data_IF_333697492374
#
_entry.id   IF_333697492374
#
_cell.length_a   1.000
_cell.length_b   1.000
_cell.length_c   1.000
_cell.angle_alpha   90.00
_cell.angle_beta   90.00
_cell.angle_gamma   90.00
#
_symmetry.space_group_name_H-M   'P 1'
#
loop_
_entity.id
_entity.type
_entity.pdbx_description
1 polymer ?
#
# COMPACT_ATOMS: atom_id res chain seq x y z
N UNK A 1 -1.33 15.92 -15.70
CA UNK A 1 -1.97 15.17 -14.29
C UNK A 1 -3.02 14.45 -14.44
N UNK A 2 -3.74 13.91 -15.96
CA UNK A 2 -4.68 12.61 -16.00
C UNK A 2 -3.99 11.53 -15.99
N UNK A 3 -2.82 12.05 -17.09
CA UNK A 3 -2.17 10.94 -17.38
C UNK A 3 -0.97 10.35 -16.19
N UNK A 4 -0.57 11.58 -15.56
CA UNK A 4 0.27 11.07 -14.14
C UNK A 4 -0.39 10.15 -13.54
N UNK A 5 -2.04 10.07 -13.15
CA UNK A 5 -2.30 9.88 -12.55
C UNK A 5 -2.70 8.14 -12.89
N UNK A 6 -3.11 7.68 -14.30
CA UNK A 6 -3.26 7.30 -14.77
C UNK A 6 -1.55 5.91 -14.68
N UNK A 7 -0.71 7.07 -14.83
CA UNK A 7 0.48 5.81 -14.67
C UNK A 7 0.90 5.35 -13.01
N UNK A 8 0.10 6.24 -12.22
CA UNK A 8 0.72 6.01 -10.73
C UNK A 8 -0.28 4.74 -10.71
N UNK A 9 -1.69 4.82 -10.78
CA UNK A 9 -2.58 3.49 -10.99
C UNK A 9 -1.61 2.22 -11.45
N UNK A 10 -0.98 2.41 -12.50
CA UNK A 10 -0.64 1.54 -13.23
C UNK A 10 0.94 0.73 -12.41
N UNK A 11 1.27 1.79 -12.32
CA UNK A 11 3.14 1.46 -11.49
C UNK A 11 2.59 0.82 -9.99
N UNK A 12 1.76 1.36 -9.25
CA UNK A 12 1.25 0.26 -7.70
C UNK A 12 0.29 -0.81 -7.89
N UNK A 13 -0.12 -0.84 -9.48
CA UNK A 13 -0.62 -2.35 -9.54
C UNK A 13 0.82 -3.23 -9.52
N UNK A 14 2.04 -2.93 -10.50
CA UNK A 14 3.05 -3.83 -10.57
C UNK A 14 3.61 -4.38 -8.84
N UNK A 15 3.81 -3.69 -7.69
CA UNK A 15 4.39 -4.24 -6.73
C UNK A 15 2.95 -5.02 -6.13
N UNK A 16 1.42 -4.82 -6.07
CA UNK A 16 0.30 -5.32 -5.82
C UNK A 16 0.29 -7.08 -6.16
N UNK A 17 0.86 -6.87 -7.77
CA UNK A 17 0.82 -7.70 -8.56
C UNK A 17 2.14 -9.39 -8.09
N UNK A 18 3.31 -8.47 -8.29
CA UNK A 18 4.73 -9.10 -7.66
C UNK A 18 4.49 -10.03 -6.21
N UNK A 19 3.74 -9.25 -5.21
CA UNK A 19 3.29 -9.77 -4.08
C UNK A 19 2.58 -10.87 -3.82
N UNK A 20 1.46 -10.69 -4.81
CA UNK A 20 0.35 -12.04 -4.87
C UNK A 20 1.21 -13.30 -5.42
N UNK A 21 2.14 -12.70 -6.88
CA UNK A 21 3.05 -13.85 -7.15
C UNK A 21 3.81 -14.95 -6.21
N UNK A 22 4.47 -14.02 -5.09
CA UNK A 22 5.61 -14.63 -4.00
C UNK A 22 4.36 -15.24 -3.00
N UNK A 23 2.96 -14.35 -2.56
CA UNK A 23 2.35 -14.87 -1.56
C UNK A 23 1.84 -16.36 -2.73
N UNK A 24 1.46 -16.59 -3.80
CA UNK A 24 1.22 -17.68 -4.20
C UNK A 24 2.33 -18.34 -4.46
N UNK A 25 3.66 -18.45 -4.47
CA UNK A 25 4.88 -19.25 -4.10
C UNK A 25 5.21 -19.75 -2.67
N UNK A 26 4.57 -18.71 -1.93
CA UNK A 26 4.12 -19.48 -0.47
C UNK A 26 3.30 -20.53 -0.42
N UNK A 27 2.01 -20.29 -1.00
CA UNK A 27 0.92 -21.68 -0.98
C UNK A 27 1.58 -22.48 -1.33
N UNK A 28 2.82 -23.25 -2.57
CA UNK A 28 3.33 -24.01 -3.11
C UNK A 28 4.32 -24.61 -2.48
N UNK A 29 5.44 -23.80 -1.19
CA UNK A 29 6.59 -24.24 -0.74
C UNK A 29 6.79 -24.38 0.74
N UNK A 30 5.71 -23.50 1.28
CA UNK A 30 5.97 -23.35 2.81
C UNK A 30 4.55 -23.69 3.80
N UNK A 31 4.48 -23.63 5.19
CA UNK A 31 3.64 -24.12 5.70
C UNK A 31 2.72 -23.02 5.60
N UNK A 32 1.23 -23.31 5.60
CA UNK A 32 0.11 -22.70 5.94
C UNK A 32 0.04 -21.65 6.75
N UNK A 33 0.69 -21.08 7.98
CA UNK A 33 0.45 -20.33 8.27
C UNK A 33 2.24 -18.97 7.70
N UNK A 34 2.73 -19.78 7.21
CA UNK A 34 3.55 -18.63 6.58
C UNK A 34 3.42 -18.29 5.63
N UNK A 35 2.56 -18.76 4.98
CA UNK A 35 1.47 -18.83 3.80
C UNK A 35 0.04 -17.69 3.70
N UNK A 36 -0.28 -17.43 5.07
CA UNK A 36 -0.85 -16.84 5.76
C UNK A 36 -0.58 -15.56 5.92
N UNK A 37 0.44 -15.81 7.07
CA UNK A 37 1.36 -14.74 7.29
C UNK A 37 1.97 -13.71 6.03
N UNK A 38 2.37 -14.35 5.07
CA UNK A 38 2.41 -13.31 3.75
C UNK A 38 1.40 -12.95 2.88
N UNK A 39 0.13 -13.87 2.94
CA UNK A 39 -0.95 -13.25 2.08
C UNK A 39 -1.90 -12.34 2.68
N UNK A 40 -1.52 -12.66 3.91
CA UNK A 40 -2.45 -11.34 4.84
C UNK A 40 -1.74 -9.59 4.56
N UNK A 41 -0.55 -9.94 5.01
CA UNK A 41 0.56 -8.98 4.62
C UNK A 41 0.28 -8.06 2.78
N UNK A 42 0.13 -8.93 2.30
CA UNK A 42 -0.39 -8.33 0.79
C UNK A 42 -1.58 -8.11 0.87
N UNK A 43 -2.25 -8.31 1.09
CA UNK A 43 -3.63 -7.91 1.13
C UNK A 43 -4.03 -6.17 2.11
N UNK A 44 -3.05 -6.57 2.97
CA UNK A 44 -3.18 -4.93 4.00
C UNK A 44 -2.56 -4.00 3.02
N UNK A 45 -1.33 -4.26 2.34
CA UNK A 45 -0.38 -3.86 1.00
C UNK A 45 -1.43 -2.96 0.27
N UNK A 46 -2.22 -4.00 -0.26
CA UNK A 46 -2.71 -3.39 -1.52
C UNK A 46 -4.25 -2.51 -0.73
N UNK A 47 -4.78 -2.58 0.26
CA UNK A 47 -5.51 -1.71 1.17
C UNK A 47 -5.05 -0.24 1.44
N UNK A 48 -3.69 -0.52 1.88
CA UNK A 48 -3.26 0.87 1.90
C UNK A 48 -2.61 1.66 0.80
N UNK A 49 -2.71 0.64 -0.29
CA UNK A 49 -1.99 1.56 -2.12
C UNK A 49 -3.46 1.90 -2.56
N UNK A 50 -4.58 1.76 -1.95
CA UNK A 50 -6.20 1.98 -2.86
C UNK A 50 -6.33 3.35 -2.07
N UNK A 51 -5.98 3.26 -0.43
CA UNK A 51 -6.15 4.85 -0.08
C UNK A 51 -5.22 5.40 -0.20
N UNK A 52 -3.87 5.12 -0.33
CA UNK A 52 -3.20 6.46 -0.92
C UNK A 52 -3.36 6.74 -2.81
N UNK A 53 -4.08 5.62 -3.54
CA UNK A 53 -4.56 6.09 -5.15
C UNK A 53 -5.59 7.32 -5.09
N UNK A 54 -6.74 7.06 -3.64
CA UNK A 54 -7.67 7.95 -3.48
C UNK A 54 -7.46 9.49 -3.04
N UNK A 55 -6.05 9.51 -2.07
CA UNK A 55 -5.37 10.72 -1.54
C UNK A 55 -4.85 11.20 -2.45
N UNK A 56 -4.49 11.03 -3.78
CA UNK A 56 -3.59 11.39 -4.90
C UNK A 56 -5.31 11.89 -5.58
N UNK A 57 -5.93 11.37 -5.95
CA UNK A 57 -7.15 11.69 -6.65
C UNK A 57 -7.76 13.13 -6.15
N UNK A 58 -7.61 13.21 -4.81
CA UNK A 58 -8.36 14.19 -4.11
C UNK A 58 -6.99 15.23 -3.82
N UNK A 59 -5.91 15.03 -4.29
CA UNK A 59 -4.83 16.20 -4.44
C UNK A 59 -4.39 17.05 -5.78
N UNK A 60 -4.84 16.73 -6.75
CA UNK A 60 -4.87 17.45 -8.14
C UNK A 60 -5.78 18.77 -7.69
N UNK A 61 -4.12 19.33 -8.23
CA UNK A 61 -4.32 20.96 -8.50
C UNK A 61 -4.36 21.71 -6.92
N UNK A 62 -3.95 21.07 -5.97
CA UNK A 62 -3.63 21.71 -5.00
C UNK A 62 -2.11 21.99 -4.66
N UNK A 63 -2.40 22.93 -4.26
CA UNK A 63 -0.84 24.43 -3.57
C UNK A 63 -0.41 23.20 -2.93
N UNK A 64 1.09 23.60 -2.79
CA UNK A 64 1.87 22.90 -1.68
C UNK A 64 0.99 22.48 -0.03
N UNK A 65 1.14 23.50 0.67
CA UNK A 65 0.28 23.46 1.58
C UNK A 65 -0.86 22.70 1.76
N UNK A 66 -2.17 23.02 0.66
CA UNK A 66 -3.17 22.00 1.23
C UNK A 66 -2.84 20.64 0.74
N UNK A 67 -1.72 20.20 -0.32
CA UNK A 67 -0.86 19.09 0.06
C UNK A 67 -0.83 18.25 0.71
N UNK A 68 -0.17 18.74 1.83
CA UNK A 68 0.67 18.49 3.67
C UNK A 68 -0.20 18.28 4.25
N UNK A 69 -1.62 19.01 4.46
CA UNK A 69 -2.41 18.76 5.40
C UNK A 69 -3.42 17.44 4.54
N UNK A 70 -3.44 17.38 3.59
CA UNK A 70 -3.98 16.37 2.83
C UNK A 70 -3.08 14.90 3.34
N UNK A 71 -1.97 15.08 2.87
CA UNK A 71 -1.37 13.98 2.93
C UNK A 71 -1.03 13.72 4.92
N UNK A 72 -1.10 14.34 5.81
CA UNK A 72 -1.13 14.23 6.93
C UNK A 72 -2.81 13.85 7.25
N UNK A 73 -3.90 14.14 6.80
CA UNK A 73 -5.30 12.95 7.22
C UNK A 73 -5.17 11.61 6.46
N UNK A 74 -4.90 11.84 5.16
CA UNK A 74 -4.38 10.65 4.96
C UNK A 74 -3.92 9.37 5.39
N UNK A 75 -2.60 10.02 6.34
CA UNK A 75 -1.64 9.22 7.31
C UNK A 75 -2.16 8.90 7.81
N UNK A 76 -2.98 9.53 8.43
CA UNK A 76 -3.92 9.09 9.98
C UNK A 76 -5.37 7.97 9.58
N UNK A 77 -5.60 7.88 8.55
CA UNK A 77 -6.97 7.32 7.37
C UNK A 77 -5.87 6.04 7.56
N UNK A 78 -4.74 5.64 7.05
CA UNK A 78 -3.83 4.10 6.20
C UNK A 78 -3.69 4.22 7.95
N UNK A 79 -3.52 4.69 8.96
CA UNK A 79 -3.05 4.29 10.54
C UNK A 79 -4.29 3.46 10.95
N UNK A 80 -5.02 4.09 10.49
CA UNK A 80 -6.67 3.60 11.43
C UNK A 80 -6.96 2.24 10.91
N UNK A 81 -7.09 2.10 9.37
CA UNK A 81 -7.33 1.07 8.95
C UNK A 81 -6.24 -0.14 8.75
N UNK A 82 -4.95 0.35 9.50
CA UNK A 82 -3.83 -0.45 9.53
C UNK A 82 -4.39 -1.25 11.09
N UNK A 83 -4.13 -0.66 12.32
CA UNK A 83 -4.94 -0.67 13.45
C UNK A 83 -5.97 -1.84 13.66
N UNK A 84 -6.94 -1.45 13.16
CA UNK A 84 -8.70 -2.28 12.96
C UNK A 84 -8.07 -3.35 12.05
N UNK A 85 -7.19 -3.42 11.04
CA UNK A 85 -7.10 -4.56 10.31
C UNK A 85 -6.12 -5.85 11.10
N UNK A 86 -4.94 -5.25 11.78
CA UNK A 86 -4.10 -5.67 12.37
C UNK A 86 -5.09 -6.41 13.25
N UNK A 87 -5.83 -5.49 14.28
CA UNK A 87 -6.16 -6.30 15.42
C UNK A 87 -7.71 -7.23 15.75
N UNK A 88 -8.51 -6.80 14.22
CA UNK A 88 -9.24 -7.65 13.43
C UNK A 88 -8.43 -9.41 13.22
N UNK A 89 -7.97 -9.67 12.18
CA UNK A 89 -7.07 -10.69 11.86
C UNK A 89 -6.46 -11.16 12.77
N UNK A 90 -5.69 -10.72 13.60
CA UNK A 90 -4.96 -11.18 14.67
C UNK A 90 -6.00 -11.81 15.95
N UNK A 91 -7.51 -11.75 16.14
CA UNK A 91 -8.16 -12.60 16.75
C UNK A 91 -8.90 -13.74 15.40
N UNK A 92 -8.85 -13.33 14.56
CA UNK A 92 -9.89 -14.14 13.29
C UNK A 92 -8.58 -15.17 12.30
N UNK A 93 -7.24 -14.97 12.60
CA UNK A 93 -6.60 -16.28 11.45
C UNK A 93 -5.17 -16.48 12.45
N UNK A 94 -4.63 -17.51 12.39
CA UNK A 94 -3.58 -17.95 12.98
C UNK A 94 -2.21 -17.82 12.02
N UNK A 95 -1.20 -16.73 12.05
CA UNK A 95 -0.30 -16.40 11.19
C UNK A 95 1.04 -16.58 11.59
N UNK A 96 2.07 -16.54 10.27
CA UNK A 96 3.60 -16.20 11.09
C UNK A 96 3.53 -14.64 10.54
N UNK A 97 3.50 -14.41 12.06
CA UNK A 97 3.91 -12.86 11.99
C UNK A 97 4.65 -12.52 11.11
N UNK A 98 5.60 -12.77 11.27
CA UNK A 98 7.38 -12.22 10.62
C UNK A 98 7.37 -12.10 9.26
N UNK A 99 6.79 -13.14 8.15
CA UNK A 99 6.43 -13.18 7.24
C UNK A 99 5.02 -12.37 6.54
N UNK A 100 4.30 -11.49 7.83
CA UNK A 100 3.18 -10.85 7.52
C UNK A 100 4.00 -9.38 7.26
N UNK A 101 5.14 -9.17 8.84
CA UNK A 101 5.47 -7.73 8.32
C UNK A 101 6.75 -7.50 6.97
N UNK A 102 7.59 -8.85 6.40
CA UNK A 102 7.74 -8.85 5.09
C UNK A 102 7.18 -8.36 4.81
N UNK A 103 6.05 -8.95 4.01
CA UNK A 103 5.06 -9.07 3.02
C UNK A 103 5.05 -7.52 3.29
N UNK A 104 4.15 -6.87 4.36
CA UNK A 104 3.75 -5.61 4.44
C UNK A 104 4.96 -4.72 4.16
N UNK A 105 6.49 -4.40 4.37
CA UNK A 105 7.42 -3.55 4.39
C UNK A 105 7.24 -3.92 3.10
N UNK A 106 7.85 -4.96 1.99
CA UNK A 106 8.09 -4.88 0.87
C UNK A 106 6.65 -3.70 0.07
N UNK A 107 5.53 -4.24 0.30
CA UNK A 107 4.31 -3.26 -0.01
C UNK A 107 4.74 -1.87 0.30
N UNK A 108 5.07 -1.66 1.58
CA UNK A 108 5.25 -0.25 1.51
C UNK A 108 6.33 0.37 1.07
N UNK A 109 7.74 0.24 1.10
CA UNK A 109 8.54 0.26 0.39
C UNK A 109 8.50 0.89 -1.04
N UNK A 110 7.65 -0.71 -1.93
CA UNK A 110 7.21 -0.01 -3.14
C UNK A 110 6.09 0.71 -3.43
N UNK A 111 5.64 0.88 -2.61
CA UNK A 111 4.43 1.93 -2.46
C UNK A 111 5.01 3.71 -2.47
N UNK A 112 5.73 3.35 -1.09
CA UNK A 112 6.79 4.78 -0.85
C UNK A 112 7.77 5.56 -2.38
N UNK A 113 8.26 4.56 -2.87
CA UNK A 113 9.25 4.64 -4.38
C UNK A 113 8.26 5.60 -5.51
N UNK A 114 7.03 4.88 -5.61
CA UNK A 114 6.11 5.51 -6.43
C UNK A 114 4.87 6.49 -5.82
N UNK A 115 5.34 7.19 -4.40
CA UNK A 115 4.38 8.34 -3.57
C UNK A 115 5.54 9.21 -3.65
N UNK A 116 6.55 9.20 -4.27
CA UNK A 116 7.73 10.04 -4.10
C UNK A 116 8.19 10.82 -5.54
N UNK A 117 7.88 9.79 -6.20
CA UNK A 117 7.89 10.03 -7.44
C UNK A 117 7.07 10.85 -8.13
N UNK A 118 5.61 10.55 -7.87
CA UNK A 118 4.37 11.13 -7.90
C UNK A 118 4.27 12.46 -7.56
N UNK A 119 5.14 12.52 -6.46
CA UNK A 119 4.84 14.01 -5.81
C UNK A 119 5.77 15.05 -6.16
N UNK A 120 6.98 14.41 -6.94
CA UNK A 120 8.16 15.02 -7.62
C UNK A 120 7.59 15.53 -9.25
N UNK A 121 6.62 14.61 -9.75
CA UNK A 121 6.27 14.56 -11.39
C UNK A 121 4.82 15.85 -10.99
N UNK A 122 4.21 15.69 -9.64
CA UNK A 122 3.53 17.48 -10.19
C UNK A 122 4.28 18.33 -9.62
N UNK A 123 4.84 18.52 -8.54
CA UNK A 123 6.11 19.59 -8.45
C UNK A 123 6.55 19.96 -9.66
N UNK A 124 6.58 19.82 -11.06
CA UNK A 124 7.50 20.09 -11.91
C UNK A 124 6.62 20.71 -12.71
N UNK A 125 5.07 20.38 -13.11
CA UNK A 125 4.16 20.13 -13.78
C UNK A 125 3.55 22.03 -13.03
N UNK A 126 3.35 22.52 -11.68
CA UNK A 126 3.39 23.58 -11.26
C UNK A 126 3.86 24.57 -10.69
#
# INVERSE_FOLDING_TARGET
MEKQYKMAVMLTFIPAFVNICVSLWFFLSFSKYDFMGYFVGTLLGIILSVIWLVQVKNSFGAHAIKLLKVTYKWFFVKFIVFLVFVSAIYFMVEFNVTWFVISLLVALSMSAVIELWFYRAISREG
#
